data_IF_312307371214
#
_entry.id   IF_312307371214
#
_cell.length_a   1.000
_cell.length_b   1.000
_cell.length_c   1.000
_cell.angle_alpha   90.00
_cell.angle_beta   90.00
_cell.angle_gamma   90.00
#
_symmetry.space_group_name_H-M   'P 1'
#
loop_
_entity.id
_entity.type
_entity.pdbx_description
1 polymer ?
#
# COMPACT_ATOMS: atom_id res chain seq x y z
N UNK A 1 -16.33 -45.36 56.81
CA UNK A 1 -18.10 -44.46 56.53
C UNK A 1 -17.52 -43.27 57.34
N UNK A 2 -17.19 -42.11 56.43
CA UNK A 2 -17.12 -40.90 57.39
C UNK A 2 -16.80 -39.68 56.51
N UNK A 3 -17.14 -39.09 55.50
CA UNK A 3 -16.67 -38.26 54.19
C UNK A 3 -16.25 -37.10 54.93
N UNK A 4 -14.86 -36.49 54.86
CA UNK A 4 -14.62 -35.17 55.27
C UNK A 4 -15.19 -34.62 54.51
N UNK A 5 -16.08 -33.17 54.39
CA UNK A 5 -16.06 -32.13 53.52
C UNK A 5 -15.05 -31.78 52.98
N UNK A 6 -14.88 -32.05 51.53
CA UNK A 6 -14.53 -31.75 50.49
C UNK A 6 -14.60 -30.28 50.27
N UNK A 7 -13.78 -29.21 51.46
CA UNK A 7 -14.13 -27.33 50.63
C UNK A 7 -13.55 -27.32 49.65
N UNK A 8 -14.79 -27.93 48.66
CA UNK A 8 -14.58 -27.38 47.39
C UNK A 8 -14.10 -25.81 46.96
N UNK A 9 -12.84 -26.05 47.04
CA UNK A 9 -12.17 -24.23 46.50
C UNK A 9 -12.94 -24.27 45.28
N UNK A 10 -13.87 -23.92 45.35
CA UNK A 10 -14.55 -22.96 43.91
C UNK A 10 -13.72 -21.73 44.56
N UNK A 11 -12.86 -21.88 44.44
CA UNK A 11 -12.00 -20.18 43.61
C UNK A 11 -13.06 -20.09 42.46
N UNK A 12 -14.01 -19.36 42.47
CA UNK A 12 -14.68 -18.30 41.76
C UNK A 12 -13.36 -17.78 41.24
N UNK A 13 -13.05 -18.07 39.77
CA UNK A 13 -12.49 -17.38 38.88
C UNK A 13 -13.20 -16.50 38.88
N UNK A 14 -13.16 -15.28 39.79
CA UNK A 14 -13.54 -14.10 39.14
C UNK A 14 -12.65 -13.90 37.97
N UNK A 15 -13.80 -13.70 36.37
CA UNK A 15 -12.96 -13.17 35.30
C UNK A 15 -12.70 -11.42 35.68
N UNK A 16 -11.64 -11.51 35.31
CA UNK A 16 -11.22 -9.99 35.64
C UNK A 16 -11.31 -9.35 34.70
N UNK A 17 -12.08 -8.54 34.61
CA UNK A 17 -12.43 -7.46 33.71
C UNK A 17 -10.84 -6.78 33.42
N UNK A 18 -10.62 -6.28 32.23
CA UNK A 18 -9.07 -5.65 31.92
C UNK A 18 -9.85 -4.32 31.69
N UNK A 19 -9.54 -3.41 32.09
CA UNK A 19 -9.67 -1.83 31.69
C UNK A 19 -9.15 -0.95 30.35
N UNK A 20 -9.72 -0.80 29.51
CA UNK A 20 -8.79 -0.41 27.91
C UNK A 20 -9.90 0.97 27.43
N UNK A 21 -9.18 1.99 26.56
CA UNK A 21 -9.52 2.64 25.47
C UNK A 21 -9.56 2.25 24.37
N UNK A 22 -11.03 2.13 24.20
CA UNK A 22 -11.32 2.06 22.51
C UNK A 22 -11.28 2.70 21.81
N UNK A 23 -10.96 2.83 20.35
CA UNK A 23 -10.62 4.06 19.26
C UNK A 23 -11.39 3.21 17.93
N UNK A 24 -11.54 4.51 17.32
CA UNK A 24 -11.79 4.22 15.91
C UNK A 24 -10.95 3.88 15.16
N UNK A 25 -10.93 3.34 14.02
CA UNK A 25 -9.35 2.70 13.13
C UNK A 25 -8.58 3.94 12.71
N UNK A 26 -7.34 4.16 13.24
CA UNK A 26 -6.66 5.18 13.18
C UNK A 26 -6.48 6.11 14.29
N UNK A 27 -7.71 6.31 14.51
CA UNK A 27 -7.76 7.63 15.82
C UNK A 27 -7.14 7.53 17.00
N UNK A 28 -6.76 8.47 17.62
CA UNK A 28 -6.19 8.52 18.92
C UNK A 28 -7.20 9.30 19.74
N UNK A 29 -7.72 10.53 19.55
CA UNK A 29 -8.62 11.17 20.18
C UNK A 29 -10.47 10.89 20.50
N UNK A 30 -11.21 11.38 21.05
CA UNK A 30 -12.38 10.46 21.77
C UNK A 30 -12.67 8.89 21.80
N UNK A 31 -11.61 8.25 22.69
CA UNK A 31 -11.72 6.89 22.76
C UNK A 31 -12.71 6.98 23.71
N UNK A 32 -13.30 5.12 23.85
CA UNK A 32 -14.34 4.68 24.83
C UNK A 32 -13.41 4.40 25.97
N UNK A 33 -13.63 4.64 27.56
CA UNK A 33 -13.40 3.52 28.10
C UNK A 33 -14.03 2.33 28.49
N UNK A 34 -14.13 1.64 28.36
CA UNK A 34 -14.56 0.22 28.41
C UNK A 34 -14.02 -0.96 29.60
N UNK A 35 -14.88 -1.67 30.30
CA UNK A 35 -14.11 -3.10 30.68
C UNK A 35 -14.24 -4.30 30.81
N UNK A 36 -13.13 -4.59 29.48
CA UNK A 36 -14.20 -5.92 28.72
C UNK A 36 -13.68 -6.83 29.17
N UNK A 37 -14.52 -8.04 29.59
CA UNK A 37 -14.79 -9.41 30.70
C UNK A 37 -14.84 -10.44 29.32
N UNK A 38 -14.14 -12.01 30.39
CA UNK A 38 -13.86 -13.10 29.09
C UNK A 38 -15.25 -13.39 28.36
N UNK A 39 -16.61 -12.92 29.00
CA UNK A 39 -17.45 -13.37 28.14
C UNK A 39 -17.58 -12.19 26.77
N UNK A 40 -17.26 -11.24 26.81
CA UNK A 40 -17.07 -10.15 25.37
C UNK A 40 -16.12 -10.84 24.63
N UNK A 41 -14.83 -11.60 24.87
CA UNK A 41 -13.93 -11.86 24.09
C UNK A 41 -13.87 -13.31 23.83
N UNK A 42 -14.56 -14.17 23.82
CA UNK A 42 -14.89 -15.47 23.42
C UNK A 42 -13.70 -15.62 22.26
N UNK A 43 -13.98 -14.68 21.60
CA UNK A 43 -13.13 -14.80 20.02
C UNK A 43 -13.19 -13.14 19.27
N UNK A 44 -11.96 -12.86 19.26
CA UNK A 44 -11.78 -11.65 18.11
C UNK A 44 -12.66 -11.10 17.34
N UNK A 45 -13.71 -11.92 16.90
CA UNK A 45 -14.90 -11.35 16.10
C UNK A 45 -15.82 -10.96 17.20
N UNK A 46 -16.11 -11.74 18.41
CA UNK A 46 -17.06 -11.80 19.71
C UNK A 46 -16.69 -9.93 20.05
N UNK A 47 -15.52 -10.34 20.32
CA UNK A 47 -15.02 -8.68 21.05
C UNK A 47 -15.14 -7.47 19.74
N UNK A 48 -14.98 -7.81 18.74
CA UNK A 48 -15.07 -6.56 17.95
C UNK A 48 -16.69 -6.27 17.65
N UNK A 49 -17.03 -7.34 17.53
CA UNK A 49 -18.52 -7.20 17.67
C UNK A 49 -19.38 -6.42 19.14
N UNK A 50 -19.26 -6.86 20.31
CA UNK A 50 -19.47 -6.31 21.08
C UNK A 50 -18.63 -4.43 21.48
N UNK A 51 -17.81 -4.24 21.23
CA UNK A 51 -17.43 -2.94 21.20
C UNK A 51 -17.64 -2.27 19.96
N UNK A 52 -18.51 -2.39 18.93
CA UNK A 52 -18.82 -1.71 18.59
C UNK A 52 -20.10 -1.00 19.10
N UNK A 53 -20.65 -1.60 19.77
CA UNK A 53 -21.92 -1.39 20.78
C UNK A 53 -21.61 -0.12 21.79
N UNK A 54 -20.31 0.49 21.91
CA UNK A 54 -20.30 1.70 22.26
C UNK A 54 -19.08 2.61 21.74
N UNK A 55 -18.47 2.15 20.40
CA UNK A 55 -17.78 3.00 19.41
C UNK A 55 -18.43 2.87 18.11
N UNK A 56 -18.65 4.09 17.64
CA UNK A 56 -19.25 3.95 16.67
C UNK A 56 -17.90 3.59 14.90
N UNK A 57 -18.27 2.72 14.45
CA UNK A 57 -17.10 1.84 13.43
C UNK A 57 -18.38 2.69 11.73
N UNK A 58 -16.98 3.34 11.01
CA UNK A 58 -16.88 3.24 10.04
C UNK A 58 -16.73 2.71 8.64
N UNK A 59 -17.09 1.50 7.67
CA UNK A 59 -16.84 1.08 7.06
C UNK A 59 -17.27 1.17 5.66
N UNK A 60 -17.04 0.31 5.06
CA UNK A 60 -17.52 0.79 3.35
C UNK A 60 -19.01 0.70 3.15
N UNK A 61 -19.38 2.08 2.09
CA UNK A 61 -20.20 2.12 1.55
C UNK A 61 -21.35 1.27 0.36
N UNK A 62 -20.92 -0.01 0.29
CA UNK A 62 -20.86 -0.72 -0.51
C UNK A 62 -22.13 -1.07 -0.69
N UNK A 63 -23.08 -0.73 0.74
CA UNK A 63 -25.13 -1.23 0.56
C UNK A 63 -25.31 -0.33 1.19
N UNK A 64 -26.16 0.69 0.26
CA UNK A 64 -26.95 1.88 1.54
C UNK A 64 -28.07 1.45 2.10
N UNK A 65 -28.50 -0.40 2.50
CA UNK A 65 -29.34 -0.89 3.17
C UNK A 65 -28.57 -1.08 4.70
N UNK A 66 -27.11 -1.17 4.57
CA UNK A 66 -26.99 -1.62 5.98
C UNK A 66 -26.54 0.37 6.93
N UNK A 67 -27.60 0.00 7.87
CA UNK A 67 -27.26 1.21 8.97
C UNK A 67 -26.41 0.80 9.43
N UNK A 68 -25.49 0.67 10.09
CA UNK A 68 -24.82 0.10 11.31
C UNK A 68 -23.21 -1.13 10.87
N UNK A 69 -23.01 -0.55 10.89
CA UNK A 69 -21.69 -0.85 10.70
C UNK A 69 -20.55 -1.83 11.65
N UNK A 70 -20.32 -2.40 11.61
CA UNK A 70 -19.93 -3.59 12.51
C UNK A 70 -18.76 -4.00 12.89
N UNK A 71 -17.29 -3.83 13.95
CA UNK A 71 -16.18 -4.19 12.83
C UNK A 71 -15.94 -5.48 13.12
N UNK A 72 -15.04 -6.58 12.33
CA UNK A 72 -14.94 -7.62 12.14
C UNK A 72 -13.30 -7.84 12.94
N UNK A 73 -12.70 -6.55 13.71
CA UNK A 73 -11.55 -7.25 14.16
C UNK A 73 -11.24 -5.82 14.95
N UNK A 74 -10.50 -6.24 16.01
CA UNK A 74 -9.43 -5.62 17.22
C UNK A 74 -8.25 -5.25 16.85
N UNK A 75 -7.74 -4.49 16.78
CA UNK A 75 -5.86 -4.12 17.33
C UNK A 75 -5.64 -3.74 18.41
N UNK A 76 -4.74 -4.30 18.56
CA UNK A 76 -4.39 -3.31 20.30
C UNK A 76 -2.92 -2.14 19.54
N UNK A 77 -2.74 -1.37 20.55
CA UNK A 77 -1.43 -0.73 20.87
C UNK A 77 -0.30 -1.08 20.33
N UNK A 78 0.17 -2.03 20.00
CA UNK A 78 1.23 -2.89 19.67
C UNK A 78 0.51 -3.22 17.83
N UNK A 79 -0.47 -3.07 17.07
CA UNK A 79 -0.71 -3.62 15.83
C UNK A 79 -0.97 -4.54 15.74
N UNK A 80 -1.21 -5.42 16.74
CA UNK A 80 -1.31 -6.99 16.69
C UNK A 80 -3.20 -7.06 16.82
N UNK A 81 -3.75 -8.04 16.13
CA UNK A 81 -4.42 -8.20 16.07
C UNK A 81 -5.29 -9.34 17.30
N UNK A 82 -6.08 -8.53 17.95
CA UNK A 82 -6.76 -9.24 19.15
C UNK A 82 -7.59 -10.39 19.21
N UNK A 83 -7.34 -11.25 19.28
CA UNK A 83 -8.11 -12.99 19.47
C UNK A 83 -8.89 -13.52 20.56
N UNK A 84 -8.49 -12.74 21.48
CA UNK A 84 -8.80 -13.34 22.78
C UNK A 84 -8.32 -12.40 24.43
N UNK A 85 -8.58 -12.17 25.15
CA UNK A 85 -8.59 -11.54 26.05
C UNK A 85 -7.33 -11.27 27.19
N UNK A 86 -6.33 -12.42 26.80
CA UNK A 86 -5.22 -13.01 27.35
C UNK A 86 -4.53 -11.72 26.58
N UNK A 87 -4.53 -11.40 25.63
CA UNK A 87 -3.86 -10.77 24.19
C UNK A 87 -4.21 -9.23 25.10
N UNK A 88 -4.81 -8.55 25.95
CA UNK A 88 -4.94 -7.21 26.21
C UNK A 88 -4.54 -6.83 27.21
N UNK A 89 -3.91 -6.10 28.11
CA UNK A 89 -3.14 -4.95 28.78
C UNK A 89 -4.13 -4.14 29.21
N UNK A 90 -3.73 -4.13 30.67
CA UNK A 90 -4.52 -2.80 31.50
C UNK A 90 -4.27 -1.63 31.06
N UNK A 91 -5.25 -0.87 31.10
CA UNK A 91 -4.91 0.34 30.09
C UNK A 91 -4.89 0.65 28.88
N UNK A 92 -5.08 -0.81 27.99
CA UNK A 92 -4.66 -0.65 26.37
C UNK A 92 -5.27 0.12 25.92
N UNK A 93 -4.93 0.58 24.11
CA UNK A 93 -5.35 0.55 23.54
C UNK A 93 -6.22 0.03 22.15
N UNK A 94 -7.27 -0.35 21.85
CA UNK A 94 -7.45 -1.35 21.01
C UNK A 94 -8.31 -0.55 19.68
N UNK A 95 -8.51 -0.46 19.02
CA UNK A 95 -8.82 -0.70 17.93
C UNK A 95 -9.65 -0.76 16.83
N UNK A 96 -10.71 -0.55 16.58
CA UNK A 96 -11.97 -1.14 15.72
C UNK A 96 -11.82 -0.92 14.27
N UNK A 97 -11.53 -2.46 13.34
CA UNK A 97 -11.54 -2.23 12.32
C UNK A 97 -13.08 -3.00 11.35
N UNK A 98 -13.49 -2.11 10.62
CA UNK A 98 -14.69 -2.51 9.78
C UNK A 98 -13.99 -3.64 8.87
N UNK A 99 -14.88 -4.44 8.28
CA UNK A 99 -14.91 -5.56 7.29
C UNK A 99 -14.00 -4.64 5.76
N UNK A 100 -12.96 -5.63 5.54
CA UNK A 100 -12.50 -5.06 4.19
C UNK A 100 -11.56 -3.56 4.44
N UNK A 101 -11.64 -3.12 5.54
CA UNK A 101 -11.07 -1.99 5.77
C UNK A 101 -9.21 -2.77 6.78
N UNK A 102 -8.00 -1.79 5.81
CA UNK A 102 -6.77 -2.11 6.80
C UNK A 102 -6.45 -1.47 8.14
N UNK A 103 -6.32 -2.12 8.76
CA UNK A 103 -5.37 -1.44 10.01
C UNK A 103 -4.63 0.21 9.98
N UNK A 104 -5.11 0.60 10.04
CA UNK A 104 -4.22 2.10 10.13
C UNK A 104 -3.29 2.79 11.68
N UNK A 105 -2.09 2.68 11.38
CA UNK A 105 -1.59 2.54 13.19
C UNK A 105 -1.60 4.26 13.16
N UNK A 106 -2.29 4.46 14.72
CA UNK A 106 -2.73 6.23 15.37
C UNK A 106 -1.60 6.99 15.43
N UNK A 107 -1.14 8.07 15.03
CA UNK A 107 -1.08 9.40 15.44
C UNK A 107 -1.21 9.28 16.91
N UNK A 108 -0.37 8.70 18.01
CA UNK A 108 -0.62 9.17 19.40
C UNK A 108 -0.38 10.43 20.14
N UNK A 109 1.23 10.63 19.52
CA UNK A 109 1.80 11.87 20.28
C UNK A 109 2.85 11.98 19.22
N UNK A 110 3.70 12.86 19.23
CA UNK A 110 5.11 13.26 18.97
C UNK A 110 5.91 12.42 18.89
N UNK A 111 6.82 11.45 18.53
CA UNK A 111 7.97 10.94 18.87
C UNK A 111 7.26 9.59 19.57
N UNK A 112 6.21 9.21 19.98
CA UNK A 112 5.55 7.93 20.17
C UNK A 112 5.76 6.52 19.49
N UNK A 113 6.87 5.99 20.30
CA UNK A 113 6.92 4.78 19.53
C UNK A 113 6.84 3.05 19.39
N UNK A 114 6.51 2.49 18.58
CA UNK A 114 5.96 0.78 18.68
C UNK A 114 7.09 0.39 17.81
N UNK A 115 7.25 -0.83 18.92
CA UNK A 115 8.26 -1.78 17.98
C UNK A 115 7.02 -3.05 17.37
N UNK A 116 7.32 -3.04 16.00
CA UNK A 116 6.96 -4.37 15.28
C UNK A 116 7.68 -5.58 14.59
N UNK A 117 7.48 -6.49 15.47
CA UNK A 117 8.19 -7.60 15.27
C UNK A 117 7.85 -7.86 13.24
N UNK A 118 8.94 -7.93 13.01
CA UNK A 118 8.83 -8.66 11.03
C UNK A 118 9.28 -10.14 11.44
N UNK A 119 7.83 -10.86 11.43
CA UNK A 119 8.21 -12.12 11.30
C UNK A 119 8.52 -12.74 9.98
N UNK A 120 8.77 -11.82 8.70
CA UNK A 120 8.75 -12.24 7.51
C UNK A 120 10.23 -11.79 7.42
N UNK A 121 10.68 -10.68 8.03
CA UNK A 121 12.08 -10.23 7.60
C UNK A 121 13.26 -11.45 7.65
N UNK A 122 14.11 -10.90 7.14
CA UNK A 122 15.47 -11.66 7.67
C UNK A 122 16.46 -11.42 8.73
N UNK A 123 15.90 -9.68 8.44
CA UNK A 123 17.44 -8.48 9.53
C UNK A 123 17.00 -9.29 11.59
N UNK A 124 15.78 -10.10 11.71
CA UNK A 124 15.65 -10.54 12.66
C UNK A 124 15.83 -9.48 13.88
N UNK A 125 15.66 -8.29 13.59
CA UNK A 125 14.89 -7.30 14.48
C UNK A 125 13.58 -6.09 14.44
N UNK A 126 13.36 -5.92 15.29
CA UNK A 126 11.71 -5.41 15.39
C UNK A 126 12.31 -4.23 14.75
N UNK A 127 11.05 -3.44 13.78
CA UNK A 127 10.82 -2.60 13.53
C UNK A 127 10.33 -1.39 14.06
N UNK A 128 11.22 -0.10 14.25
CA UNK A 128 10.49 0.82 15.16
C UNK A 128 10.11 2.21 15.01
N UNK A 129 8.69 2.51 14.95
CA UNK A 129 7.65 2.62 13.96
C UNK A 129 7.36 4.15 15.06
N UNK A 130 7.98 5.34 14.74
CA UNK A 130 7.83 7.10 15.63
C UNK A 130 6.22 7.67 14.64
N UNK A 131 5.98 8.07 15.39
CA UNK A 131 4.97 9.19 15.60
C UNK A 131 5.34 10.76 15.07
N UNK A 132 5.24 11.18 13.85
CA UNK A 132 5.92 12.14 13.52
C UNK A 132 4.59 13.47 13.03
N UNK A 133 3.66 12.72 12.45
CA UNK A 133 2.76 14.01 12.62
C UNK A 133 1.00 13.41 11.90
N UNK A 134 -0.05 13.86 12.17
CA UNK A 134 -1.01 13.50 12.33
C UNK A 134 -2.01 13.47 10.58
N UNK A 135 -1.78 15.04 10.68
CA UNK A 135 -2.56 14.86 9.14
C UNK A 135 -1.58 15.89 7.84
N UNK A 136 -0.73 15.15 6.90
CA UNK A 136 -1.36 13.81 6.83
C UNK A 136 -0.72 12.85 7.96
N UNK A 137 -1.09 12.00 7.72
CA UNK A 137 -0.19 10.88 8.84
C UNK A 137 0.67 10.40 8.76
N UNK A 138 1.92 10.60 9.27
CA UNK A 138 3.49 10.41 8.69
C UNK A 138 4.12 9.77 10.01
N UNK A 139 4.47 8.88 9.90
CA UNK A 139 5.95 8.08 11.05
C UNK A 139 6.91 7.96 10.04
N UNK A 140 8.12 8.15 11.41
CA UNK A 140 9.43 7.69 10.73
C UNK A 140 9.83 6.08 11.42
N UNK A 141 10.20 5.70 10.51
CA UNK A 141 10.42 3.90 10.37
C UNK A 141 12.00 4.07 10.85
N UNK A 142 12.20 3.85 11.78
CA UNK A 142 14.12 2.96 12.27
C UNK A 142 14.04 1.71 12.05
N UNK A 143 15.32 1.13 11.91
CA UNK A 143 15.45 -0.40 11.58
C UNK A 143 14.37 -1.40 10.29
N UNK A 144 14.04 -0.07 9.65
CA UNK A 144 13.19 -1.30 8.71
C UNK A 144 14.19 -2.06 7.41
N UNK A 145 15.16 -1.13 7.29
CA UNK A 145 16.12 -2.07 6.09
C UNK A 145 17.79 -1.60 6.36
N UNK A 146 18.56 -2.36 6.11
CA UNK A 146 20.05 -2.47 6.41
C UNK A 146 20.72 -1.61 5.46
N UNK A 147 22.24 -1.20 5.96
CA UNK A 147 22.83 -0.95 4.93
C UNK A 147 23.41 -1.62 3.59
N UNK A 148 23.37 -2.96 4.29
CA UNK A 148 23.64 -3.65 2.88
C UNK A 148 22.62 -3.96 1.88
N UNK A 149 21.41 -3.82 2.22
CA UNK A 149 19.92 -3.82 1.52
C UNK A 149 20.10 -2.57 0.88
N UNK A 150 20.69 -1.74 1.21
CA UNK A 150 20.59 -0.17 0.35
C UNK A 150 21.56 -0.34 -0.37
N UNK A 151 22.57 -0.69 -0.36
CA UNK A 151 23.94 -0.92 -1.24
C UNK A 151 23.48 -1.71 -2.32
N UNK A 152 22.64 -2.59 -1.92
CA UNK A 152 22.40 -3.48 -3.16
C UNK A 152 21.37 -3.53 -3.54
N UNK A 153 20.18 -2.42 -3.29
CA UNK A 153 19.07 -2.13 -4.29
C UNK A 153 19.87 -0.74 -5.01
N UNK A 154 21.05 -0.05 -4.86
CA UNK A 154 21.78 1.11 -5.45
C UNK A 154 22.25 0.41 -6.67
N UNK A 155 23.25 -0.89 -6.52
CA UNK A 155 23.59 -1.49 -7.50
C UNK A 155 22.85 -2.24 -8.39
N UNK A 156 21.26 -2.57 -7.60
CA UNK A 156 20.65 -3.53 -8.46
C UNK A 156 20.02 -2.04 -9.40
N UNK A 157 19.79 -1.25 -9.36
CA UNK A 157 18.88 0.53 -10.11
C UNK A 157 19.81 -0.32 -11.37
N UNK A 158 21.48 -0.24 -10.80
CA UNK A 158 22.21 0.30 -12.34
C UNK A 158 22.41 -0.89 -13.29
N UNK A 159 21.75 -2.85 -12.97
CA UNK A 159 22.06 -3.51 -13.23
C UNK A 159 20.60 -4.12 -14.35
N UNK A 160 19.81 -3.46 -13.81
CA UNK A 160 18.55 -3.76 -14.51
C UNK A 160 18.79 -3.06 -15.71
N UNK A 161 18.52 -4.18 -16.91
CA UNK A 161 18.64 -3.77 -17.89
C UNK A 161 17.66 -3.83 -18.97
N UNK A 162 16.60 -4.86 -19.07
CA UNK A 162 15.20 -4.79 -19.21
C UNK A 162 14.61 -3.57 -19.82
N UNK A 163 13.69 -3.45 -20.91
CA UNK A 163 13.36 -2.03 -21.51
C UNK A 163 12.56 -1.23 -20.59
N UNK A 164 11.75 -2.02 -20.18
CA UNK A 164 10.17 -1.77 -19.44
C UNK A 164 10.70 -1.46 -17.87
N UNK A 165 11.77 -2.22 -17.34
CA UNK A 165 12.06 -1.90 -15.48
C UNK A 165 13.65 -1.23 -15.08
N UNK A 166 14.59 -0.96 -16.59
CA UNK A 166 15.90 -0.48 -16.53
C UNK A 166 15.33 1.01 -16.27
N UNK A 167 16.43 1.66 -15.59
CA UNK A 167 16.85 3.11 -15.15
C UNK A 167 16.20 3.70 -16.07
N UNK A 168 15.25 4.24 -16.17
CA UNK A 168 14.81 5.62 -17.32
C UNK A 168 13.99 6.91 -16.69
N UNK A 169 14.00 8.10 -17.77
CA UNK A 169 13.67 9.13 -17.10
C UNK A 169 11.61 8.72 -16.93
N UNK A 170 11.51 9.22 -15.30
CA UNK A 170 10.15 8.67 -15.06
C UNK A 170 9.33 9.74 -15.69
N UNK A 171 7.62 8.96 -15.70
CA UNK A 171 6.69 9.21 -16.80
C UNK A 171 5.55 10.23 -15.41
N UNK A 172 4.65 10.10 -15.81
CA UNK A 172 3.37 10.96 -14.67
C UNK A 172 2.05 10.18 -15.58
N UNK A 173 1.31 9.71 -14.66
CA UNK A 173 -0.17 9.55 -15.19
C UNK A 173 -0.02 7.95 -15.41
N UNK A 174 -1.80 7.57 -15.86
CA UNK A 174 -2.23 6.64 -16.08
C UNK A 174 -2.80 6.32 -17.93
N UNK A 175 -2.88 7.35 -18.23
CA UNK A 175 -3.56 7.32 -19.63
C UNK A 175 -2.20 6.57 -20.56
N UNK A 176 -3.17 5.23 -21.13
CA UNK A 176 -2.13 4.65 -22.14
C UNK A 176 -2.01 5.01 -23.02
N UNK A 177 -0.58 4.96 -23.72
CA UNK A 177 0.30 4.66 -25.03
C UNK A 177 0.98 6.18 -25.15
N UNK A 178 0.93 7.25 -23.98
CA UNK A 178 1.99 7.81 -24.42
C UNK A 178 3.28 8.35 -23.69
N UNK A 179 4.35 7.98 -22.92
CA UNK A 179 5.51 7.84 -22.59
C UNK A 179 5.98 9.50 -22.60
N UNK A 180 5.24 10.57 -21.88
CA UNK A 180 5.07 11.82 -21.74
C UNK A 180 6.63 12.19 -20.57
N UNK A 181 7.76 12.76 -21.27
CA UNK A 181 8.63 12.69 -20.56
C UNK A 181 8.37 14.33 -19.88
N UNK A 182 8.01 13.85 -18.28
CA UNK A 182 7.61 14.97 -17.76
C UNK A 182 8.79 16.15 -17.48
N UNK A 183 8.24 17.27 -17.54
CA UNK A 183 9.03 18.72 -17.02
C UNK A 183 9.15 18.71 -15.83
N UNK A 184 8.19 18.25 -15.15
CA UNK A 184 8.01 18.28 -13.57
C UNK A 184 8.12 16.94 -12.67
N UNK A 185 7.90 16.11 -13.16
CA UNK A 185 9.06 14.80 -12.26
C UNK A 185 10.36 14.60 -13.23
N UNK A 186 11.05 14.95 -12.67
CA UNK A 186 12.72 14.55 -12.86
C UNK A 186 13.89 13.98 -12.44
N UNK A 187 13.02 12.91 -11.86
CA UNK A 187 13.55 11.72 -11.68
C UNK A 187 14.26 10.89 -12.41
N UNK A 188 14.87 10.04 -12.19
CA UNK A 188 14.73 8.40 -12.87
C UNK A 188 14.64 7.48 -12.04
N UNK A 189 13.48 6.66 -12.77
CA UNK A 189 13.35 5.55 -11.73
C UNK A 189 13.67 4.07 -12.94
N UNK A 190 13.61 2.89 -11.77
CA UNK A 190 13.70 1.51 -12.29
C UNK A 190 12.86 0.40 -11.23
N UNK A 191 11.77 -0.66 -11.59
CA UNK A 191 11.12 -1.69 -11.29
C UNK A 191 11.79 -2.30 -10.98
N UNK A 192 11.95 -3.20 -9.53
CA UNK A 192 12.46 -4.67 -9.05
C UNK A 192 11.06 -5.74 -8.37
N UNK A 193 10.96 -6.51 -9.49
CA UNK A 193 10.12 -7.52 -8.15
C UNK A 193 10.26 -8.59 -8.16
N UNK A 194 11.77 -8.78 -8.33
CA UNK A 194 12.36 -10.59 -8.52
C UNK A 194 13.84 -10.44 -7.70
N UNK A 195 14.09 -9.61 -7.08
CA UNK A 195 15.53 -9.74 -6.32
C UNK A 195 14.50 -10.06 -5.05
N UNK A 196 15.51 -10.61 -3.99
CA UNK A 196 15.42 -11.23 -2.95
C UNK A 196 15.26 -10.31 -2.15
N UNK A 197 15.80 -9.04 -1.96
CA UNK A 197 15.74 -7.76 -1.06
C UNK A 197 14.54 -7.19 -1.43
N UNK A 198 14.26 -6.72 -3.11
CA UNK A 198 12.61 -6.31 -3.57
C UNK A 198 11.82 -7.23 -2.33
N UNK A 199 11.70 -7.97 -2.97
CA UNK A 199 10.30 -8.89 -2.20
C UNK A 199 10.79 -9.37 -0.46
N UNK A 200 11.72 -9.13 0.47
CA UNK A 200 12.03 -9.10 1.21
C UNK A 200 11.59 -7.89 2.14
N UNK A 201 11.89 -6.69 1.37
CA UNK A 201 10.90 -5.28 2.06
C UNK A 201 9.32 -5.36 1.59
N UNK A 202 9.17 -5.57 0.54
CA UNK A 202 7.54 -5.83 0.24
C UNK A 202 6.93 -6.89 1.32
N UNK A 203 7.78 -7.44 1.95
CA UNK A 203 7.34 -8.75 2.94
C UNK A 203 7.06 -7.93 4.40
N UNK A 204 8.10 -7.20 4.34
CA UNK A 204 8.43 -6.30 5.99
C UNK A 204 7.37 -5.17 5.96
N UNK A 205 6.90 -4.58 5.05
CA UNK A 205 6.08 -3.65 4.66
C UNK A 205 4.52 -4.33 5.15
N UNK A 206 4.32 -5.21 4.87
CA UNK A 206 3.17 -6.29 5.04
C UNK A 206 2.90 -6.06 6.77
N UNK A 207 3.73 -6.81 7.12
CA UNK A 207 4.04 -7.21 8.49
C UNK A 207 4.55 -5.53 9.54
N UNK A 208 4.77 -4.55 8.72
CA UNK A 208 4.49 -3.33 9.46
C UNK A 208 3.39 -2.73 9.32
N UNK A 209 2.38 -2.95 8.39
CA UNK A 209 0.79 -2.54 8.29
C UNK A 209 -0.19 -3.36 8.91
N UNK A 210 0.18 -4.23 9.69
CA UNK A 210 -0.47 -5.64 9.90
C UNK A 210 -1.77 -6.17 9.36
N UNK A 211 -1.06 -6.44 7.77
CA UNK A 211 -2.05 -6.80 6.85
C UNK A 211 -2.30 -8.24 6.88
N UNK A 212 -1.03 -8.92 7.50
CA UNK A 212 -0.90 -10.27 7.53
C UNK A 212 0.06 -11.07 6.43
N UNK A 213 -0.19 -12.12 5.43
CA UNK A 213 0.90 -12.75 4.63
C UNK A 213 0.72 -12.26 3.26
N UNK A 214 1.97 -11.95 3.03
CA UNK A 214 2.65 -11.24 1.70
C UNK A 214 1.52 -11.26 0.58
N UNK A 215 1.29 -10.42 0.35
CA UNK A 215 0.39 -11.08 -1.36
C UNK A 215 1.25 -10.18 -2.26
N UNK A 216 1.33 -10.89 -3.28
CA UNK A 216 2.66 -10.14 -4.69
C UNK A 216 1.65 -9.26 -5.46
N UNK A 217 0.30 -9.25 -5.34
CA UNK A 217 -0.26 -8.53 -6.27
C UNK A 217 -1.57 -7.43 -5.13
N UNK A 218 -1.25 -7.59 -4.18
CA UNK A 218 -1.54 -6.50 -3.06
C UNK A 218 -0.13 -5.28 -2.60
N UNK A 219 1.45 -5.59 -3.75
CA UNK A 219 2.00 -4.08 -3.68
C UNK A 219 2.46 -4.07 -5.19
N UNK A 220 3.43 -3.09 -5.53
CA UNK A 220 3.47 -3.02 -6.30
C UNK A 220 5.26 -3.33 -6.95
N UNK A 221 6.02 -3.65 -7.82
CA UNK A 221 7.02 -3.73 -8.14
C UNK A 221 7.57 -2.46 -7.11
N UNK A 222 8.86 -2.80 -6.29
CA UNK A 222 9.64 -1.86 -5.63
C UNK A 222 10.35 -0.76 -6.96
N UNK A 223 9.90 0.37 -6.40
CA UNK A 223 10.13 1.30 -7.50
C UNK A 223 11.46 1.81 -6.99
N UNK A 224 12.59 2.09 -7.82
CA UNK A 224 14.07 2.25 -7.78
C UNK A 224 14.11 3.85 -8.27
N UNK A 225 14.75 4.50 -7.34
CA UNK A 225 14.63 5.98 -8.01
C UNK A 225 16.18 6.54 -7.43
N UNK A 226 16.63 7.54 -8.61
CA UNK A 226 17.68 8.21 -8.51
C UNK A 226 17.51 9.96 -9.09
N UNK A 227 17.73 10.46 -7.93
CA UNK A 227 17.53 12.25 -7.96
C UNK A 227 19.15 12.55 -8.59
N UNK A 228 19.50 13.03 -9.59
CA UNK A 228 20.97 14.10 -9.66
C UNK A 228 20.43 15.16 -9.23
N UNK A 229 21.51 15.99 -9.16
CA UNK A 229 21.61 17.76 -8.67
C UNK A 229 20.35 18.34 -9.57
N UNK A 230 19.97 19.02 -9.04
CA UNK A 230 18.68 19.80 -9.22
C UNK A 230 17.25 19.29 -9.60
N UNK A 231 17.55 17.75 -9.45
CA UNK A 231 16.26 16.94 -10.05
C UNK A 231 15.33 17.07 -8.49
N UNK A 232 13.81 16.62 -9.10
CA UNK A 232 13.02 16.78 -8.04
C UNK A 232 11.79 16.23 -8.56
N UNK A 233 10.75 15.92 -7.73
CA UNK A 233 9.19 15.61 -8.06
C UNK A 233 8.55 16.50 -7.32
N UNK A 234 7.72 17.33 -8.23
CA UNK A 234 6.50 17.74 -7.45
C UNK A 234 5.63 17.29 -6.46
N UNK A 235 4.98 17.97 -5.89
CA UNK A 235 3.45 17.67 -4.73
C UNK A 235 2.57 16.58 -5.82
N UNK A 236 2.65 15.77 -5.66
CA UNK A 236 1.08 14.64 -5.71
C UNK A 236 0.70 14.12 -4.64
N UNK A 237 -0.20 13.12 -4.97
CA UNK A 237 -1.17 12.11 -4.42
C UNK A 237 -0.25 10.28 -4.80
N UNK A 238 -0.18 9.82 -4.03
CA UNK A 238 0.32 7.78 -4.46
C UNK A 238 -0.79 7.46 -4.86
N UNK A 239 -2.17 7.87 -4.10
CA UNK A 239 -3.29 7.35 -4.90
C UNK A 239 -3.68 7.86 -5.85
N UNK A 240 -4.23 6.91 -6.95
CA UNK A 240 -5.52 7.09 -8.34
C UNK A 240 -6.30 7.77 -7.65
N UNK A 241 -7.06 9.01 -8.30
CA UNK A 241 -8.37 9.95 -8.02
C UNK A 241 -9.33 8.53 -8.65
N UNK A 242 -10.72 9.14 -7.76
CA UNK A 242 -11.74 8.24 -7.92
C UNK A 242 -12.14 8.06 -9.84
N UNK A 243 -12.11 8.67 -10.09
CA UNK A 243 -12.23 8.84 -11.47
C UNK A 243 -11.55 8.94 -12.56
N UNK A 244 -10.40 8.26 -12.27
CA UNK A 244 -9.16 8.04 -13.16
C UNK A 244 -9.45 7.26 -14.09
N UNK A 245 -10.47 5.95 -14.27
CA UNK A 245 -10.40 5.37 -15.49
C UNK A 245 -12.04 4.70 -15.13
N UNK A 246 -12.87 4.78 -16.11
CA UNK A 246 -14.40 3.95 -16.19
C UNK A 246 -14.21 2.34 -15.68
N UNK A 247 -13.05 1.27 -16.25
CA UNK A 247 -12.57 0.06 -16.11
C UNK A 247 -12.33 -0.22 -14.57
N UNK A 248 -12.31 0.69 -13.52
CA UNK A 248 -11.58 -0.03 -12.39
C UNK A 248 -12.23 0.96 -11.52
N UNK A 249 -12.70 0.53 -10.32
CA UNK A 249 -13.31 0.90 -8.89
C UNK A 249 -12.06 1.37 -8.24
N UNK A 250 -11.52 2.76 -8.49
CA UNK A 250 -10.38 3.38 -7.68
C UNK A 250 -10.68 3.29 -6.14
N UNK A 251 -12.35 4.18 -6.08
CA UNK A 251 -12.76 4.36 -4.30
C UNK A 251 -12.85 3.23 -3.73
N UNK A 252 -11.54 3.34 -2.39
CA UNK A 252 -11.76 2.58 -1.56
C UNK A 252 -12.83 1.93 -0.74
N UNK A 253 -13.34 3.62 -0.52
CA UNK A 253 -14.77 3.61 0.31
C UNK A 253 -16.15 3.08 -0.35
N UNK A 254 -15.91 2.34 -1.35
CA UNK A 254 -16.95 1.60 -2.33
C UNK A 254 -16.56 0.37 -2.41
N UNK A 255 -15.44 -0.40 -1.80
CA UNK A 255 -15.48 -1.64 -2.02
C UNK A 255 -13.95 -1.26 -3.37
N UNK A 256 -13.54 -0.32 -3.88
CA UNK A 256 -12.48 -0.14 -4.22
C UNK A 256 -11.15 -0.68 -4.17
N UNK A 257 -10.13 -1.15 -5.18
CA UNK A 257 -8.54 -1.04 -5.09
C UNK A 257 -8.14 0.31 -5.58
N UNK A 258 -7.30 0.78 -4.14
CA UNK A 258 -6.30 1.90 -4.24
C UNK A 258 -4.80 1.39 -3.59
N UNK A 259 -3.99 2.09 -3.65
CA UNK A 259 -2.37 2.24 -2.98
C UNK A 259 -3.27 2.60 -1.90
N UNK A 260 -2.73 1.95 -0.50
CA UNK A 260 -3.37 2.43 0.52
C UNK A 260 -2.28 2.62 1.62
N UNK A 261 -0.96 2.89 1.63
CA UNK A 261 -0.03 3.06 1.81
C UNK A 261 1.59 2.76 1.17
N UNK A 262 2.43 4.20 1.41
CA UNK A 262 4.08 4.29 1.01
C UNK A 262 4.67 4.22 2.01
N UNK A 263 5.36 3.06 1.88
CA UNK A 263 6.91 3.28 2.64
C UNK A 263 8.15 3.65 2.00
N UNK A 264 8.67 4.72 2.08
CA UNK A 264 9.47 5.56 1.28
C UNK A 264 10.68 5.19 2.02
N UNK A 265 11.78 4.36 0.89
CA UNK A 265 13.40 4.33 1.79
C UNK A 265 14.19 5.27 1.33
N UNK A 266 14.93 5.88 2.07
CA UNK A 266 15.83 6.22 1.77
C UNK A 266 17.77 5.49 1.69
N UNK A 267 17.99 5.39 0.56
CA UNK A 267 19.04 4.21 0.23
C UNK A 267 20.43 5.39 0.14
N UNK A 268 20.61 6.32 0.17
CA UNK A 268 21.74 7.16 0.35
C UNK A 268 21.32 8.14 1.28
N UNK A 269 22.65 9.13 2.01
CA UNK A 269 22.88 10.10 2.39
C UNK A 269 22.99 11.65 1.63
N UNK A 270 21.98 12.34 1.65
CA UNK A 270 22.00 13.55 0.56
C UNK A 270 22.87 14.58 1.72
N UNK A 271 23.70 15.26 1.26
CA UNK A 271 23.91 16.72 2.27
C UNK A 271 23.25 17.17 2.38
N UNK A 272 22.58 18.19 1.32
CA UNK A 272 21.80 19.08 1.53
C UNK A 272 20.65 19.10 0.53
N UNK A 273 19.35 19.28 0.42
CA UNK A 273 17.95 19.06 0.21
C UNK A 273 17.90 17.67 -0.30
N UNK A 274 16.80 17.34 -1.00
CA UNK A 274 16.61 15.87 -1.21
C UNK A 274 15.05 15.42 -0.51
N UNK A 275 14.86 15.92 0.32
CA UNK A 275 13.88 15.89 1.90
C UNK A 275 12.60 15.84 0.89
N UNK A 276 12.19 14.50 1.58
CA UNK A 276 10.20 14.47 1.21
C UNK A 276 9.44 15.31 2.00
N UNK A 277 8.90 16.19 1.39
CA UNK A 277 8.21 16.93 1.63
C UNK A 277 6.30 17.21 1.73
N UNK A 278 5.65 17.02 2.39
CA UNK A 278 4.41 17.59 2.35
C UNK A 278 3.71 18.73 3.03
N UNK A 279 3.62 19.47 1.46
CA UNK A 279 3.18 20.87 1.34
C UNK A 279 2.17 21.51 1.91
N UNK A 280 1.34 20.66 2.38
CA UNK A 280 -0.22 21.02 2.94
C UNK A 280 -0.27 21.35 4.55
N UNK A 281 0.86 20.57 5.33
CA UNK A 281 1.20 20.59 7.00
C UNK A 281 2.53 21.63 7.28
N UNK A 282 2.68 22.25 8.19
CA UNK A 282 3.63 22.61 8.75
C UNK A 282 4.45 21.53 9.71
N UNK A 283 5.59 21.97 9.86
CA UNK A 283 6.53 20.83 10.94
C UNK A 283 5.89 21.07 11.99
N UNK A 284 5.72 20.04 13.28
CA UNK A 284 5.13 19.60 14.26
C UNK A 284 5.85 20.91 15.38
N UNK A 285 5.32 21.37 16.14
CA UNK A 285 5.93 22.23 17.31
C UNK A 285 7.24 21.59 18.12
N UNK A 286 8.14 22.62 17.87
CA UNK A 286 9.16 22.25 18.36
C UNK A 286 10.56 21.26 17.30
N UNK A 287 10.17 21.08 16.56
CA UNK A 287 10.48 20.07 15.60
C UNK A 287 10.86 21.05 14.74
N UNK A 288 12.77 21.20 14.20
CA UNK A 288 13.94 22.05 13.74
C UNK A 288 13.53 21.71 12.15
N UNK A 289 13.20 22.22 11.11
CA UNK A 289 13.80 22.16 9.96
C UNK A 289 15.26 22.13 9.82
N UNK A 290 15.62 21.59 8.92
CA UNK A 290 17.18 21.27 8.53
C UNK A 290 17.46 23.14 7.88
N UNK A 291 18.83 23.27 8.03
CA UNK A 291 19.16 24.60 7.66
C UNK A 291 18.29 24.89 6.21
N UNK A 292 17.37 26.29 5.82
CA UNK A 292 17.77 26.90 4.68
C UNK A 292 18.74 26.99 3.92
N UNK A 293 18.44 26.50 2.72
CA UNK A 293 19.81 27.17 1.43
C UNK A 293 20.06 28.40 1.74
N UNK A 294 21.50 28.73 1.36
CA UNK A 294 22.03 29.91 1.00
C UNK A 294 21.65 30.11 -0.22
N UNK A 295 22.06 31.82 -0.91
CA UNK A 295 21.35 32.53 -2.22
C UNK A 295 22.83 31.82 -3.19
N UNK A 296 24.16 31.13 -2.22
CA UNK A 296 24.72 30.93 -3.63
C UNK A 296 24.48 29.02 -3.90
N UNK A 297 24.05 28.67 -2.99
CA UNK A 297 22.92 27.04 -3.25
C UNK A 297 22.05 26.95 -4.11
N UNK A 298 21.14 28.24 -4.06
CA UNK A 298 19.97 28.27 -4.80
C UNK A 298 20.60 28.84 -6.45
N UNK A 299 21.83 29.12 -6.27
CA UNK A 299 22.70 29.95 -7.57
C UNK A 299 22.43 28.97 -8.63
N UNK A 300 22.47 27.77 -8.35
CA UNK A 300 22.18 26.09 -9.29
C UNK A 300 21.07 26.22 -10.14
N UNK A 301 19.79 27.02 -9.76
CA UNK A 301 18.59 27.01 -10.51
C UNK A 301 18.31 28.05 -11.28
N UNK A 302 17.42 28.48 -12.06
CA UNK A 302 17.62 29.69 -12.96
C UNK A 302 16.28 30.00 -12.06
N UNK A 303 17.03 31.66 -11.87
CA UNK A 303 16.05 32.51 -10.91
C UNK A 303 14.77 33.09 -11.48
N UNK A 304 13.89 32.17 -10.27
CA UNK A 304 12.22 32.25 -10.01
C UNK A 304 12.13 30.95 -11.23
N UNK A 305 12.35 29.86 -11.43
CA UNK A 305 12.21 28.59 -11.46
C UNK A 305 11.20 28.06 -10.74
N UNK A 306 10.37 26.93 -11.04
CA UNK A 306 9.94 26.49 -10.11
C UNK A 306 10.49 25.37 -8.89
N UNK A 307 11.76 25.19 -9.19
CA UNK A 307 12.62 24.21 -8.54
C UNK A 307 13.33 25.06 -7.22
N UNK A 308 13.44 26.50 -7.56
CA UNK A 308 14.33 27.26 -7.04
C UNK A 308 13.12 28.01 -5.96
N UNK A 309 11.66 28.13 -6.19
CA UNK A 309 10.56 28.06 -5.05
C UNK A 309 10.38 26.36 -4.38
N UNK A 310 10.49 25.76 -5.11
CA UNK A 310 10.19 24.34 -4.27
C UNK A 310 11.12 24.00 -3.33
N UNK A 311 12.62 24.22 -3.71
CA UNK A 311 13.74 24.21 -2.59
C UNK A 311 13.40 25.28 -0.96
N UNK A 312 13.29 25.79 -1.48
CA UNK A 312 12.81 27.13 -0.25
C UNK A 312 11.16 26.54 0.52
N UNK A 313 10.44 26.28 -0.52
CA UNK A 313 9.24 25.69 0.50
C UNK A 313 9.27 24.05 1.25
N UNK A 314 10.11 23.79 0.90
CA UNK A 314 10.73 22.23 1.19
C UNK A 314 11.44 22.67 2.21
N UNK A 315 11.56 23.80 3.30
CA UNK A 315 12.43 24.09 4.23
C UNK A 315 11.33 24.84 5.46
N UNK A 316 10.22 24.91 5.26
CA UNK A 316 8.85 25.77 5.60
C UNK A 316 7.97 24.85 6.06
N UNK A 317 7.60 23.25 5.67
CA UNK A 317 6.70 22.24 5.51
C UNK A 317 7.25 21.48 6.26
N UNK A 318 6.34 20.47 6.40
CA UNK A 318 6.43 18.97 6.90
C UNK A 318 7.84 17.80 6.34
N UNK A 319 8.41 17.66 6.76
CA UNK A 319 9.61 17.34 5.71
C UNK A 319 10.19 15.87 6.23
N UNK A 320 10.53 15.28 5.28
CA UNK A 320 11.68 13.87 6.28
C UNK A 320 12.52 14.85 5.24
N UNK A 321 14.33 13.47 5.56
CA UNK A 321 15.11 14.17 5.37
C UNK A 321 15.38 13.06 4.99
N UNK A 322 16.50 12.64 3.78
CA UNK A 322 17.43 11.31 3.38
C UNK A 322 18.27 11.54 4.27
N UNK A 323 18.00 10.20 4.88
CA UNK A 323 19.13 10.12 5.88
C UNK A 323 19.75 7.94 5.29
N UNK A 324 20.50 7.54 4.60
CA UNK A 324 20.46 6.30 4.63
C UNK A 324 19.74 5.13 5.53
N UNK A 325 19.26 4.52 5.36
CA UNK A 325 18.79 3.19 6.07
C UNK A 325 17.23 3.61 7.13
N UNK A 326 16.94 5.31 6.47
CA UNK A 326 15.61 6.05 7.38
C UNK A 326 14.75 5.49 6.45
N UNK A 327 13.65 5.03 7.07
CA UNK A 327 12.20 5.24 6.09
C UNK A 327 11.32 5.86 6.80
N UNK A 328 10.26 6.36 5.96
CA UNK A 328 9.25 6.80 6.24
C UNK A 328 7.82 6.18 5.58
N UNK A 329 6.64 6.08 6.35
CA UNK A 329 5.18 5.63 6.46
C UNK A 329 4.49 6.75 6.39
N UNK A 330 3.40 7.09 5.13
CA UNK A 330 2.51 7.91 5.02
C UNK A 330 1.43 7.06 4.95
N UNK A 331 0.21 7.63 5.02
CA UNK A 331 -0.96 6.73 4.68
C UNK A 331 -2.19 7.97 3.52
N UNK A 332 -1.98 6.53 2.10
CA UNK A 332 -3.03 7.86 1.29
C UNK A 332 -4.68 7.37 1.35
N UNK A 333 -4.59 6.94 2.81
CA UNK A 333 -6.08 6.66 3.28
C UNK A 333 -6.68 6.59 4.17
N UNK A 334 -7.25 7.10 4.97
CA UNK A 334 -7.82 7.02 6.63
C UNK A 334 -8.39 5.62 6.95
N UNK A 335 -8.54 5.32 7.92
CA UNK A 335 -8.60 4.68 8.97
C UNK A 335 -10.14 3.87 8.35
N UNK A 336 -11.36 5.04 7.85
CA UNK A 336 -12.56 4.95 7.42
C UNK A 336 -12.49 4.27 5.86
N UNK A 337 -11.48 4.23 4.79
CA UNK A 337 -10.98 3.77 4.03
C UNK A 337 -11.52 4.97 2.89
N UNK A 338 -11.67 6.47 2.69
CA UNK A 338 -11.53 7.79 2.56
C UNK A 338 -9.99 7.75 2.15
N UNK A 339 -10.16 8.46 1.04
CA UNK A 339 -8.28 9.10 0.37
C UNK A 339 -8.26 10.08 1.44
N UNK A 340 -6.89 10.48 1.51
CA UNK A 340 -6.27 11.21 2.26
C UNK A 340 -5.76 12.51 1.30
N UNK A 341 -6.10 13.53 0.61
CA UNK A 341 -5.23 14.67 0.37
C UNK A 341 -4.60 15.18 1.12
N UNK A 342 -4.82 15.24 2.12
CA UNK A 342 -3.43 15.82 3.14
C UNK A 342 -2.30 14.69 3.02
N UNK A 343 -2.07 13.70 2.41
CA UNK A 343 -1.19 12.93 2.11
C UNK A 343 -0.55 13.41 0.34
N UNK A 344 -0.80 14.71 0.08
CA UNK A 344 0.42 15.23 -1.27
C UNK A 344 1.25 15.74 -0.46
N UNK A 345 2.54 14.86 -1.21
CA UNK A 345 3.94 14.99 -1.32
C UNK A 345 4.63 15.19 -2.46
N UNK A 346 5.90 15.55 -1.79
CA UNK A 346 7.19 15.59 -3.12
C UNK A 346 8.26 15.24 -3.35
N UNK A 347 9.06 15.12 -3.87
CA UNK A 347 10.43 15.29 -3.73
C UNK A 347 11.04 16.35 -3.63
N UNK A 348 11.88 17.09 -2.65
CA UNK A 348 12.51 18.46 -3.33
C UNK A 348 13.58 18.10 -3.98
N UNK A 349 13.93 19.03 -4.83
CA UNK A 349 15.40 19.22 -5.55
C UNK A 349 16.67 18.76 -4.43
N UNK A 350 17.44 18.17 -5.13
CA UNK A 350 18.77 17.63 -4.28
C UNK A 350 19.54 18.99 -4.98
N UNK A 351 20.33 19.47 -3.76
CA UNK A 351 21.02 20.46 -3.98
C UNK A 351 22.81 20.29 -3.61
N UNK A 352 22.98 19.21 -2.97
CA UNK A 352 24.40 18.50 -2.81
C UNK A 352 24.61 17.08 -2.70
N UNK A 353 25.04 16.34 -3.86
CA UNK A 353 24.87 15.02 -3.69
C UNK A 353 24.40 14.25 -4.82
N UNK A 354 23.68 13.01 -4.73
CA UNK A 354 22.92 12.45 -5.40
C UNK A 354 21.91 11.64 -4.22
N UNK A 355 20.35 11.81 -4.30
CA UNK A 355 19.51 10.75 -3.63
C UNK A 355 18.97 9.43 -4.36
N UNK A 356 19.06 8.84 -4.02
CA UNK A 356 19.02 7.02 -4.28
C UNK A 356 17.95 7.03 -3.01
N UNK A 357 16.45 6.41 -3.36
CA UNK A 357 15.58 6.70 -2.82
C UNK A 357 14.48 4.70 -3.16
N UNK A 358 13.64 4.16 -2.53
CA UNK A 358 12.87 3.67 -3.29
C UNK A 358 11.72 3.71 -2.39
N UNK A 359 10.50 3.34 -3.62
CA UNK A 359 9.07 3.44 -2.88
C UNK A 359 8.64 2.10 -2.94
N UNK A 360 8.48 1.72 -1.60
CA UNK A 360 7.37 0.52 -1.12
C UNK A 360 5.78 0.53 -1.60
N UNK A 361 4.90 0.48 -2.38
CA UNK A 361 3.53 0.84 -2.26
C UNK A 361 2.43 -0.41 -2.45
N UNK A 362 1.69 -0.35 -0.89
CA UNK A 362 1.06 -1.59 -0.64
C UNK A 362 -0.53 -0.91 -0.84
N UNK A 363 -1.09 -1.94 -1.58
CA UNK A 363 -2.28 -1.50 -1.68
C UNK A 363 -3.54 -2.00 -0.75
N UNK A 364 -4.90 -1.87 -0.44
CA UNK A 364 -5.58 -2.03 0.15
C UNK A 364 -6.02 -3.06 0.08
N UNK A 365 -6.19 -4.29 -1.45
CA UNK A 365 -6.67 -4.78 -1.66
C UNK A 365 -6.13 -5.13 -2.72
N UNK A 366 -6.08 -6.56 -3.07
CA UNK A 366 -5.48 -7.31 -4.43
C UNK A 366 -5.81 -5.95 -5.73
N UNK A 367 -5.10 -5.63 -6.53
CA UNK A 367 -4.86 -4.62 -7.44
C UNK A 367 -5.73 -5.02 -8.54
N UNK A 368 -6.65 -4.13 -8.71
CA UNK A 368 -7.34 -4.46 -10.11
C UNK A 368 -8.46 -5.26 -9.83
N UNK A 369 -8.62 -5.70 -9.10
CA UNK A 369 -9.90 -6.29 -8.48
C UNK A 369 -9.71 -8.02 -8.21
N UNK A 370 -8.04 -8.31 -8.31
CA UNK A 370 -7.28 -9.53 -8.44
C UNK A 370 -7.95 -10.23 -7.07
N UNK A 371 -9.02 -9.70 -6.54
CA UNK A 371 -9.23 -10.62 -4.95
C UNK A 371 -10.22 -11.72 -5.61
N UNK A 372 -10.56 -11.73 -7.31
CA UNK A 372 -11.13 -12.95 -7.60
C UNK A 372 -9.88 -14.78 -7.38
N UNK A 373 -10.98 -15.45 -7.29
CA UNK A 373 -10.08 -16.85 -7.80
C UNK A 373 -8.93 -17.04 -8.69
N UNK A 374 -7.77 -16.99 -9.07
CA UNK A 374 -7.33 -17.30 -10.04
C UNK A 374 -7.17 -18.39 -10.86
N UNK A 375 -7.33 -18.00 -12.22
CA UNK A 375 -7.63 -19.18 -13.55
C UNK A 375 -6.26 -18.83 -14.37
N UNK A 376 -5.54 -20.06 -14.59
CA UNK A 376 -4.89 -20.03 -15.23
C UNK A 376 -5.79 -20.41 -17.11
N UNK A 377 -5.62 -19.37 -17.80
CA UNK A 377 -6.24 -18.74 -19.59
C UNK A 377 -4.92 -19.59 -20.34
N UNK A 378 -5.47 -20.18 -21.40
CA UNK A 378 -4.69 -20.26 -22.68
C UNK A 378 -5.82 -19.99 -23.70
N UNK A 379 -5.10 -18.57 -24.32
CA UNK A 379 -5.73 -18.30 -25.39
C UNK A 379 -5.46 -18.92 -27.03
N UNK A 380 -6.40 -19.41 -27.75
CA UNK A 380 -5.64 -20.09 -29.02
C UNK A 380 -6.14 -19.12 -30.08
N UNK A 381 -5.00 -18.73 -31.10
CA UNK A 381 -5.46 -17.96 -32.38
C UNK A 381 -5.69 -18.86 -33.30
N UNK A 382 -6.52 -19.75 -33.73
CA UNK A 382 -6.68 -20.38 -34.73
C UNK A 382 -7.11 -20.16 -36.28
N UNK A 383 -7.19 -18.63 -36.33
CA UNK A 383 -6.81 -18.01 -37.57
C UNK A 383 -5.48 -17.71 -38.61
N UNK A 384 -5.71 -17.66 -39.53
CA UNK A 384 -4.65 -17.13 -40.77
C UNK A 384 -3.84 -15.86 -40.35
N UNK A 385 -4.53 -15.28 -39.67
CA UNK A 385 -4.44 -13.93 -39.24
C UNK A 385 -3.35 -13.67 -37.70
N UNK A 386 -2.59 -12.85 -37.32
CA UNK A 386 -2.26 -12.71 -36.26
C UNK A 386 -3.40 -11.98 -35.52
N UNK A 387 -3.38 -12.32 -34.11
CA UNK A 387 -4.26 -10.94 -33.12
C UNK A 387 -3.97 -10.42 -32.22
N UNK A 388 -4.58 -9.78 -31.54
CA UNK A 388 -3.93 -8.44 -30.58
C UNK A 388 -5.23 -8.86 -29.11
N UNK A 389 -3.92 -9.63 -28.23
CA UNK A 389 -4.94 -9.73 -27.09
C UNK A 389 -5.06 -8.86 -25.71
N UNK A 390 -5.85 -8.04 -25.36
CA UNK A 390 -6.02 -7.27 -24.12
C UNK A 390 -7.22 -7.48 -23.27
N UNK A 391 -6.14 -7.07 -22.15
CA UNK A 391 -6.96 -6.83 -20.71
C UNK A 391 -7.63 -5.80 -20.78
N UNK A 392 -8.84 -5.45 -20.39
CA UNK A 392 -9.89 -4.30 -20.34
C UNK A 392 -8.89 -3.61 -22.04
N UNK A 393 -8.70 -2.33 -21.56
CA UNK A 393 -7.90 -1.31 -22.54
C UNK A 393 -6.65 -1.56 -22.73
N UNK A 394 -5.52 -2.47 -21.80
CA UNK A 394 -4.52 -2.47 -22.21
C UNK A 394 -3.86 -4.13 -22.83
N UNK A 395 -3.15 -3.54 -24.17
CA UNK A 395 -2.76 -4.55 -24.96
C UNK A 395 -1.36 -5.14 -24.37
N UNK A 396 -1.61 -6.86 -24.10
CA UNK A 396 -1.09 -7.35 -23.62
C UNK A 396 -0.07 -8.61 -24.59
N UNK A 397 -0.90 -8.88 -25.49
CA UNK A 397 0.23 -9.78 -26.26
C UNK A 397 -0.51 -10.32 -27.58
N UNK A 398 0.54 -10.25 -28.79
CA UNK A 398 -0.03 -10.51 -29.72
C UNK A 398 0.03 -12.13 -29.61
N UNK A 399 -0.94 -12.97 -30.54
CA UNK A 399 -0.69 -14.14 -30.80
C UNK A 399 -0.59 -14.50 -32.11
N UNK A 400 0.32 -14.59 -32.99
CA UNK A 400 0.62 -15.29 -34.35
C UNK A 400 -0.73 -15.99 -34.93
N UNK A 401 -1.07 -16.45 -35.82
CA UNK A 401 -1.83 -17.04 -36.74
C UNK A 401 -1.38 -18.49 -36.13
N UNK A 402 -2.28 -19.71 -35.53
CA UNK A 402 -2.67 -21.25 -35.07
C UNK A 402 -1.36 -21.46 -34.41
N UNK A 403 -1.26 -19.86 -32.95
CA UNK A 403 -0.54 -20.28 -31.98
C UNK A 403 -1.40 -19.94 -30.72
N UNK A 404 -0.86 -19.93 -29.74
CA UNK A 404 -1.55 -20.14 -28.50
C UNK A 404 -0.62 -18.63 -27.50
N UNK A 405 -1.49 -18.61 -26.50
CA UNK A 405 -0.66 -17.72 -25.49
C UNK A 405 -1.25 -18.17 -24.19
N UNK A 406 -0.42 -18.17 -23.40
CA UNK A 406 -0.94 -18.35 -21.54
C UNK A 406 -0.76 -17.31 -20.94
N UNK A 407 -1.73 -17.23 -20.12
CA UNK A 407 -1.88 -16.13 -18.82
C UNK A 407 -2.31 -16.85 -17.41
N UNK A 408 -1.63 -15.82 -16.42
CA UNK A 408 -2.23 -16.28 -15.28
C UNK A 408 -3.44 -15.15 -15.31
N UNK A 409 -4.80 -15.59 -14.84
CA UNK A 409 -6.05 -14.68 -14.90
C UNK A 409 -6.68 -14.33 -13.06
N UNK A 410 -7.82 -13.80 -13.44
CA UNK A 410 -8.62 -14.13 -12.15
C UNK A 410 -10.31 -14.33 -12.77
N UNK A 411 -11.15 -14.64 -11.81
CA UNK A 411 -12.61 -14.48 -11.32
C UNK A 411 -12.80 -13.28 -12.06
N UNK A 412 -13.81 -12.74 -13.17
CA UNK A 412 -14.52 -11.85 -13.35
C UNK A 412 -13.68 -11.08 -14.07
N UNK A 413 -12.17 -11.04 -14.50
CA UNK A 413 -11.50 -10.56 -15.74
C UNK A 413 -12.25 -10.80 -17.27
N UNK A 414 -12.29 -9.60 -17.23
CA UNK A 414 -12.68 -8.99 -18.83
C UNK A 414 -11.47 -9.35 -20.13
N UNK A 415 -11.45 -10.22 -20.96
CA UNK A 415 -10.48 -10.12 -21.71
C UNK A 415 -10.94 -10.02 -23.09
N UNK A 416 -10.37 -8.76 -24.31
CA UNK A 416 -10.64 -8.29 -25.59
C UNK A 416 -10.22 -9.06 -26.31
N UNK A 417 -10.31 -9.68 -27.64
CA UNK A 417 -8.90 -9.94 -28.89
C UNK A 417 -9.39 -9.26 -29.77
N UNK A 418 -8.89 -8.44 -30.45
CA UNK A 418 -8.75 -7.74 -31.73
C UNK A 418 -7.76 -7.92 -32.80
N UNK A 419 -8.39 -8.07 -34.26
CA UNK A 419 -7.36 -7.86 -35.07
C UNK A 419 -6.70 -6.70 -35.52
N UNK A 420 -5.67 -6.87 -36.20
CA UNK A 420 -4.85 -6.02 -36.58
C UNK A 420 -5.53 -4.57 -36.78
N UNK A 421 -6.48 -4.46 -37.32
CA UNK A 421 -7.08 -3.11 -37.09
C UNK A 421 -7.51 -2.00 -36.64
N UNK A 422 -7.70 -2.97 -35.04
CA UNK A 422 -7.95 -2.68 -33.92
C UNK A 422 -9.84 -3.11 -33.70
N UNK A 423 -10.25 -3.65 -34.99
CA UNK A 423 -11.76 -3.86 -34.34
C UNK A 423 -11.76 -5.17 -33.23
N UNK A 424 -12.55 -5.42 -32.48
CA UNK A 424 -12.81 -5.97 -31.37
C UNK A 424 -13.46 -7.47 -32.38
N UNK A 425 -12.93 -8.29 -32.11
CA UNK A 425 -13.46 -9.55 -32.30
C UNK A 425 -14.09 -10.44 -31.39
N UNK A 426 -13.54 -10.27 -30.22
CA UNK A 426 -14.79 -11.16 -28.81
C UNK A 426 -14.27 -10.73 -27.67
N UNK A 427 -15.26 -10.68 -27.01
CA UNK A 427 -14.99 -9.95 -25.40
C UNK A 427 -14.73 -11.29 -24.97
N UNK A 428 -14.43 -12.11 -23.59
CA UNK A 428 -14.39 -13.03 -22.93
C UNK A 428 -14.40 -12.64 -21.66
N UNK A 429 -15.63 -13.24 -20.80
CA UNK A 429 -15.18 -12.90 -19.64
C UNK A 429 -15.08 -13.96 -18.38
N UNK A 430 -13.68 -14.57 -17.47
CA UNK A 430 -13.53 -15.32 -16.79
C UNK A 430 -14.80 -15.95 -15.73
N UNK A 431 -14.91 -16.51 -15.53
CA UNK A 431 -15.45 -16.83 -14.71
C UNK A 431 -14.98 -18.30 -14.00
N UNK A 432 -14.97 -18.37 -12.50
CA UNK A 432 -14.89 -19.60 -11.61
C UNK A 432 -15.50 -20.62 -11.59
N UNK A 433 -16.79 -20.44 -12.35
CA UNK A 433 -17.71 -21.08 -11.89
C UNK A 433 -17.18 -22.66 -13.27
N UNK A 434 -16.70 -22.02 -14.37
CA UNK A 434 -16.28 -22.68 -15.86
C UNK A 434 -14.91 -23.24 -15.55
N UNK A 435 -14.24 -23.07 -14.01
CA UNK A 435 -12.91 -23.83 -13.53
C UNK A 435 -11.51 -23.42 -13.33
N UNK A 436 -10.77 -23.68 -12.84
CA UNK A 436 -9.50 -23.01 -12.66
C UNK A 436 -8.65 -23.11 -13.88
N UNK A 437 -8.84 -24.01 -14.99
CA UNK A 437 -7.76 -23.92 -15.85
C UNK A 437 -9.07 -23.93 -17.31
N UNK A 438 -8.59 -22.78 -18.14
CA UNK A 438 -9.94 -22.23 -19.25
C UNK A 438 -9.33 -22.23 -20.18
N UNK A 439 -9.48 -22.66 -21.45
CA UNK A 439 -9.00 -22.69 -23.06
C UNK A 439 -10.14 -21.55 -23.80
N UNK A 440 -9.57 -20.92 -24.19
CA UNK A 440 -10.71 -19.51 -24.81
C UNK A 440 -10.02 -19.73 -26.53
N UNK A 441 -10.24 -20.85 -27.34
CA UNK A 441 -10.49 -20.40 -28.91
C UNK A 441 -10.96 -19.75 -29.58
N UNK A 442 -10.08 -18.75 -30.62
CA UNK A 442 -10.97 -18.09 -31.90
C UNK A 442 -10.91 -18.23 -33.09
N UNK A 443 -11.32 -18.81 -33.83
CA UNK A 443 -12.75 -18.55 -33.93
C UNK A 443 -13.40 -19.74 -32.74
N UNK A 444 -14.35 -19.36 -32.07
CA UNK A 444 -15.08 -20.60 -31.34
C UNK A 444 -15.43 -21.91 -32.86
N UNK A 445 -14.93 -22.71 -32.88
CA UNK A 445 -15.35 -23.56 -34.32
C UNK A 445 -16.90 -24.43 -33.74
N UNK A 446 -17.80 -23.22 -34.44
CA UNK A 446 -18.82 -24.08 -34.53
C UNK A 446 -19.25 -25.00 -36.30
N UNK A 447 -19.06 -26.74 -35.77
CA UNK A 447 -19.27 -27.21 -36.27
C UNK A 447 -20.10 -26.89 -37.58
N UNK A 448 -19.67 -26.90 -38.84
CA UNK A 448 -20.57 -26.95 -39.37
C UNK A 448 -21.31 -28.41 -40.11
N UNK A 449 -22.62 -28.54 -39.76
CA UNK A 449 -23.86 -28.95 -40.80
C UNK A 449 -23.16 -30.39 -41.56
N UNK A 450 -22.44 -30.06 -42.35
CA UNK A 450 -21.47 -30.87 -43.10
C UNK A 450 -20.42 -32.08 -43.16
N UNK A 451 -20.16 -31.82 -41.68
CA UNK A 451 -18.85 -32.27 -41.17
C UNK A 451 -19.73 -33.42 -39.91
N UNK A 452 -21.07 -33.54 -39.64
CA UNK A 452 -21.22 -35.18 -38.48
C UNK A 452 -22.32 -35.79 -39.65
#
# INVERSE_FOLDING_TARGET
>A
MGLRPLLLLLLALAAHAVHVTVYRNGESVDGVAVDVTPAMATSGLDLATHLSTFVPVDGMLDDASVKTIVADRVYNGRGQLVESIDQIEENERLYLVAPGLLFVWPFVELGHTVSVESTQSPTQKPIVLESFNESPRVFLIHDFFTNDEADGLVKRILEIDNEHSKLQRSFVGHQSGAKLTSTVRTSENAFDSESEIAVSLNKRAFDLLGIGDYQDDMADGLQLLRYQQKQAYIPHTDYFGVDTSPDWNWNPKTGGSNRFATVFLYLSNVTHGGQTVFPLTNMPEGVAHAQVPTDDELGIFEKGSWEAKMAMQCHTKLASYPRKTHAVLFYSQKGNGELDPMSEHGGCPVLDGTKWAANLWVWNRRRYGLDGTKIDVTFYNNLDVPIELYWSTTRMQEIAAHSQAFFKSYDGHEWTLKDMDGNELRTHRLAQADGLSQSIAFPVETPTKDEL
#
